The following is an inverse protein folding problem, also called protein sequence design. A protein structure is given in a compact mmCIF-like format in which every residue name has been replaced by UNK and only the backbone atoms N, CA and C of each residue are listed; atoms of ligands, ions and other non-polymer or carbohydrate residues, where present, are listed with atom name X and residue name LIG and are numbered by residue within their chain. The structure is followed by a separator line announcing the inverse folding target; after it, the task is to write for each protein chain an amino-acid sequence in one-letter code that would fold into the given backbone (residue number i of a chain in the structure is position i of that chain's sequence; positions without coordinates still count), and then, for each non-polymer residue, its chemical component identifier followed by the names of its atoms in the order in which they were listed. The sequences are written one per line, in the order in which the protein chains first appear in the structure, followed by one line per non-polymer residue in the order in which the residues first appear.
data_IF_584034087463
#
_entry.id   IF_584034087463
#
_cell.length_a   1.000
_cell.length_b   1.000
_cell.length_c   1.000
_cell.angle_alpha   90.00
_cell.angle_beta   90.00
_cell.angle_gamma   90.00
#
_symmetry.space_group_name_H-M   'P 1'
#
loop_
_entity.id
_entity.type
_entity.pdbx_description
1 polymer ?
#
# COMPACT_ATOMS: atom_id res chain seq x y z
N UNK A 1 -26.85 15.36 -3.53
CA UNK A 1 -25.60 14.96 -3.24
C UNK A 1 -25.57 13.42 -3.23
N UNK A 2 -24.52 12.70 -4.14
CA UNK A 2 -24.42 11.18 -4.53
C UNK A 2 -23.58 10.75 -2.91
N UNK A 3 -24.06 9.12 -2.69
CA UNK A 3 -23.51 9.01 -1.65
C UNK A 3 -21.54 9.21 -1.51
N UNK A 4 -21.32 9.38 -0.35
CA UNK A 4 -19.73 9.61 -0.49
C UNK A 4 -18.81 8.19 -0.41
N UNK A 5 -18.11 8.27 -1.46
CA UNK A 5 -17.55 6.83 -1.51
C UNK A 5 -15.94 6.51 -0.81
N UNK A 6 -15.54 5.41 -0.43
CA UNK A 6 -14.32 5.28 0.15
C UNK A 6 -13.63 4.11 -0.75
N UNK A 7 -12.51 4.22 -1.33
CA UNK A 7 -12.34 2.69 -1.17
C UNK A 7 -11.12 2.18 -0.46
N UNK A 8 -11.48 1.03 -0.19
CA UNK A 8 -10.62 0.00 0.45
C UNK A 8 -9.71 -0.94 -0.23
N UNK A 9 -8.81 -0.61 -0.51
CA UNK A 9 -7.68 -2.38 -1.04
C UNK A 9 -7.94 -3.21 0.09
N UNK A 10 -7.78 -4.74 -0.95
CA UNK A 10 -6.99 -6.06 0.28
C UNK A 10 -6.16 -7.05 -1.22
N UNK A 11 -5.19 -6.45 -1.43
CA UNK A 11 -4.64 -7.47 -2.38
C UNK A 11 -4.06 -8.58 -1.41
N UNK A 12 -3.81 -8.21 -0.06
CA UNK A 12 -2.79 -9.16 0.45
C UNK A 12 -3.56 -10.21 0.84
N UNK A 13 -3.31 -11.53 1.09
CA UNK A 13 -3.85 -12.76 1.59
C UNK A 13 -4.17 -12.13 3.18
N UNK A 14 -3.47 -12.03 4.06
CA UNK A 14 -3.30 -12.05 5.47
C UNK A 14 -3.89 -10.50 6.04
N UNK A 15 -3.84 -10.03 5.21
CA UNK A 15 -4.49 -8.48 5.54
C UNK A 15 -6.24 -8.56 5.51
N UNK A 16 -6.58 -9.07 4.39
CA UNK A 16 -7.79 -9.34 4.23
C UNK A 16 -8.51 -10.47 5.42
N UNK A 17 -8.30 -11.03 6.01
CA UNK A 17 -8.77 -11.62 7.17
C UNK A 17 -8.86 -10.48 8.42
N UNK A 18 -7.91 -9.90 8.57
CA UNK A 18 -7.51 -8.82 9.65
C UNK A 18 -8.92 -7.77 9.78
N UNK A 19 -9.35 -7.17 8.33
CA UNK A 19 -9.97 -5.92 8.14
C UNK A 19 -11.14 -6.65 7.84
N UNK A 20 -11.42 -7.66 7.24
CA UNK A 20 -12.57 -8.25 7.04
C UNK A 20 -13.35 -8.88 8.43
N UNK A 21 -12.68 -9.08 8.67
CA UNK A 21 -12.80 -9.79 10.42
C UNK A 21 -13.32 -8.85 11.12
N UNK A 22 -13.59 -7.37 10.87
CA UNK A 22 -13.84 -6.21 11.82
C UNK A 22 -15.14 -5.68 11.70
N UNK A 23 -15.56 -4.93 12.72
CA UNK A 23 -17.16 -4.24 12.39
C UNK A 23 -16.89 -3.00 11.36
N UNK A 24 -15.62 -2.66 11.30
CA UNK A 24 -15.03 -1.87 10.63
C UNK A 24 -16.11 -1.20 9.06
N UNK A 25 -16.24 -1.89 8.74
CA UNK A 25 -16.90 -1.42 6.77
C UNK A 25 -18.67 -1.35 7.47
N UNK A 26 -18.79 -1.91 8.54
CA UNK A 26 -20.48 -1.70 8.93
C UNK A 26 -20.15 -0.88 9.72
N UNK A 27 -19.77 -0.25 10.44
CA UNK A 27 -19.50 1.19 11.06
C UNK A 27 -19.44 2.22 10.26
N UNK A 28 -18.58 1.90 9.15
CA UNK A 28 -18.38 3.14 8.10
C UNK A 28 -19.53 3.18 7.23
N UNK A 29 -20.53 2.40 6.84
CA UNK A 29 -21.58 2.67 6.35
C UNK A 29 -22.94 2.91 7.08
N UNK A 30 -22.71 2.46 8.51
CA UNK A 30 -23.81 2.72 8.95
C UNK A 30 -24.04 4.24 9.74
N UNK A 31 -22.47 4.65 10.29
CA UNK A 31 -22.79 5.92 11.28
C UNK A 31 -22.53 7.39 10.37
N UNK A 32 -21.96 7.05 8.98
CA UNK A 32 -21.83 8.19 7.80
C UNK A 32 -22.52 8.52 6.54
N UNK A 33 -23.12 7.05 6.59
CA UNK A 33 -23.75 6.94 5.33
C UNK A 33 -22.80 6.81 3.93
N UNK A 34 -21.51 6.00 4.15
CA UNK A 34 -20.33 6.13 3.36
C UNK A 34 -20.47 4.89 2.68
N UNK A 35 -20.60 5.26 0.89
CA UNK A 35 -20.57 3.86 0.44
C UNK A 35 -18.86 3.55 0.35
N UNK A 36 -18.84 2.03 1.18
CA UNK A 36 -17.52 1.75 0.75
C UNK A 36 -17.29 0.76 -0.39
N UNK A 37 -16.25 0.35 -1.14
CA UNK A 37 -16.14 0.24 -2.15
C UNK A 37 -14.57 -0.97 -1.93
N UNK A 38 -14.56 -1.82 -1.77
CA UNK A 38 -13.26 -3.23 -1.60
C UNK A 38 -13.23 -3.70 -2.79
N UNK A 39 -11.77 -3.38 -3.20
CA UNK A 39 -11.24 -3.70 -4.48
C UNK A 39 -10.12 -4.88 -3.62
N UNK A 40 -10.28 -6.12 -4.35
CA UNK A 40 -9.61 -7.48 -3.98
C UNK A 40 -8.85 -8.02 -5.71
N UNK A 41 -8.44 -8.41 -5.18
CA UNK A 41 -7.79 -9.61 -6.91
C UNK A 41 -8.94 -10.49 -7.04
N UNK A 42 -9.34 -10.58 -8.55
CA UNK A 42 -10.06 -11.33 -9.20
C UNK A 42 -9.79 -12.93 -8.80
N UNK A 43 -8.83 -13.39 -8.67
CA UNK A 43 -7.94 -15.05 -7.94
C UNK A 43 -9.11 -15.61 -6.35
N UNK A 44 -9.35 -14.06 -5.77
CA UNK A 44 -10.24 -14.78 -4.59
C UNK A 44 -11.40 -14.15 -4.31
N UNK A 45 -12.30 -14.08 -5.80
CA UNK A 45 -13.69 -13.34 -5.37
C UNK A 45 -14.62 -14.27 -4.88
N UNK A 46 -14.14 -15.56 -4.85
CA UNK A 46 -15.35 -16.49 -3.55
C UNK A 46 -14.92 -16.09 -2.34
N UNK A 47 -13.79 -16.08 -2.01
CA UNK A 47 -13.32 -16.08 -0.74
C UNK A 47 -13.89 -13.95 -0.19
N UNK A 48 -14.04 -13.15 -1.07
CA UNK A 48 -14.47 -11.95 -0.53
C UNK A 48 -15.14 -12.02 -0.71
N UNK A 49 -16.41 -12.57 -0.88
CA UNK A 49 -17.78 -12.22 -1.10
C UNK A 49 -18.57 -13.28 0.14
N UNK A 50 -17.48 -14.27 0.74
CA UNK A 50 -18.26 -14.96 1.53
C UNK A 50 -18.07 -14.30 2.69
N UNK A 51 -16.71 -13.96 2.39
CA UNK A 51 -16.44 -12.81 4.32
C UNK A 51 -16.97 -11.48 4.38
N UNK A 52 -17.35 -11.21 3.54
CA UNK A 52 -18.03 -9.53 3.22
C UNK A 52 -20.20 -10.02 2.74
N UNK A 53 -20.34 -10.83 3.03
CA UNK A 53 -21.40 -11.54 2.71
C UNK A 53 -21.86 -10.51 4.03
N UNK A 54 -23.47 -9.75 3.85
CA UNK A 54 -24.22 -8.77 4.64
C UNK A 54 -23.37 -8.21 4.99
N UNK A 55 -22.07 -7.10 4.81
CA UNK A 55 -21.53 -5.68 5.04
C UNK A 55 -21.54 -4.94 4.71
N UNK A 56 -22.65 -4.77 3.28
CA UNK A 56 -23.02 -3.60 2.56
C UNK A 56 -21.59 -2.93 2.17
N UNK A 57 -21.15 -3.44 1.89
CA UNK A 57 -19.67 -3.54 1.15
C UNK A 57 -20.14 -3.77 -0.38
N UNK A 58 -19.42 -2.68 -1.25
CA UNK A 58 -19.32 -3.36 -2.77
C UNK A 58 -18.24 -3.78 -3.00
N UNK A 59 -18.56 -4.99 -3.71
CA UNK A 59 -16.99 -5.65 -4.33
C UNK A 59 -16.52 -5.25 -5.53
N UNK A 60 -15.71 -5.24 -5.81
CA UNK A 60 -15.07 -4.95 -6.72
C UNK A 60 -13.42 -5.52 -7.17
N UNK A 61 -13.44 -6.15 -8.46
CA UNK A 61 -12.23 -7.54 -8.81
C UNK A 61 -11.48 -6.67 -9.78
N UNK A 62 -9.59 -6.76 -9.68
CA UNK A 62 -9.40 -6.60 -10.90
C UNK A 62 -8.20 -7.87 -11.27
N UNK A 63 -7.70 -7.61 -12.09
CA UNK A 63 -6.47 -8.79 -12.39
C UNK A 63 -5.20 -8.40 -12.36
N UNK A 64 -5.04 -9.01 -11.14
CA UNK A 64 -3.77 -8.63 -10.29
C UNK A 64 -2.32 -9.71 -11.24
N UNK A 65 -2.65 -9.28 -12.52
CA UNK A 65 -1.09 -9.76 -13.14
C UNK A 65 -0.23 -8.57 -12.95
N UNK A 66 1.27 -8.89 -12.35
CA UNK A 66 2.29 -8.11 -12.63
C UNK A 66 2.92 -7.78 -13.74
N UNK A 67 3.06 -6.59 -14.34
CA UNK A 67 3.88 -6.64 -15.56
C UNK A 67 5.69 -6.20 -15.43
N UNK A 68 6.37 -6.38 -16.41
CA UNK A 68 8.00 -5.93 -15.93
C UNK A 68 8.49 -5.17 -15.80
N UNK A 69 7.69 -3.88 -15.72
CA UNK A 69 7.94 -2.73 -15.36
C UNK A 69 7.51 -2.48 -13.32
N UNK A 70 6.92 -3.07 -13.22
CA UNK A 70 6.38 -3.37 -11.69
C UNK A 70 7.19 -4.13 -10.74
N UNK A 71 7.90 -4.67 -11.27
CA UNK A 71 8.98 -5.56 -11.14
C UNK A 71 10.61 -4.83 -10.92
N UNK A 72 10.74 -4.15 -12.22
CA UNK A 72 11.78 -3.36 -11.91
C UNK A 72 11.64 -1.85 -10.70
N UNK A 73 10.43 -1.75 -10.84
CA UNK A 73 10.20 -0.58 -9.90
C UNK A 73 10.34 -1.19 -8.67
N UNK A 74 10.00 -2.20 -8.07
CA UNK A 74 10.21 -3.15 -6.91
C UNK A 74 11.86 -3.35 -6.54
N UNK A 75 12.26 -4.04 -7.83
CA UNK A 75 13.58 -4.23 -7.30
C UNK A 75 14.62 -2.53 -7.34
N UNK A 76 14.47 -1.37 -8.04
CA UNK A 76 14.89 -0.82 -7.67
C UNK A 76 14.73 0.26 -6.00
N UNK A 77 13.31 -0.22 -5.56
CA UNK A 77 13.09 -0.07 -4.54
C UNK A 77 13.81 -0.61 -2.99
N UNK A 78 13.66 -2.08 -3.64
CA UNK A 78 14.42 -2.82 -2.76
C UNK A 78 15.84 -2.60 -2.86
N UNK A 79 16.73 -1.91 -4.05
CA UNK A 79 18.11 -1.45 -3.67
C UNK A 79 18.54 -0.35 -2.86
N UNK A 80 17.30 1.04 -3.08
CA UNK A 80 17.35 2.39 -2.51
C UNK A 80 17.21 2.02 -1.18
N UNK A 81 17.05 1.22 -0.57
CA UNK A 81 16.44 0.93 0.97
C UNK A 81 17.88 0.49 1.81
N UNK A 82 18.24 1.43 2.70
CA UNK A 82 19.22 0.95 3.50
C UNK A 82 19.03 0.48 5.02
N UNK A 83 19.00 -0.61 4.61
CA UNK A 83 18.31 -1.54 6.18
C UNK A 83 19.41 -2.53 6.53
N UNK A 84 19.68 -2.51 7.57
CA UNK A 84 20.39 -4.12 8.14
C UNK A 84 19.72 -5.44 7.45
N UNK A 85 18.66 -5.79 7.74
CA UNK A 85 17.49 -7.14 6.94
C UNK A 85 17.93 -7.00 6.04
N UNK A 86 17.73 -5.72 4.60
CA UNK A 86 18.24 -5.84 3.28
C UNK A 86 19.81 -6.11 3.02
N UNK A 87 20.64 -5.48 3.88
CA UNK A 87 21.92 -6.11 3.93
C UNK A 87 22.28 -7.68 3.98
N UNK A 88 22.05 -8.01 4.79
CA UNK A 88 21.51 -9.77 5.36
C UNK A 88 21.48 -10.59 4.10
N UNK A 89 20.07 -9.94 3.80
CA UNK A 89 19.28 -10.75 2.26
C UNK A 89 20.00 -10.43 1.02
N UNK A 90 20.63 -9.27 0.96
CA UNK A 90 21.79 -9.24 -0.06
C UNK A 90 22.88 -9.78 -0.11
N UNK A 91 23.44 -10.32 1.09
CA UNK A 91 24.76 -10.84 1.12
C UNK A 91 24.61 -12.75 1.53
N UNK A 92 23.29 -12.63 1.55
CA UNK A 92 23.06 -14.18 1.08
C UNK A 92 22.39 -14.44 -0.05
N UNK A 93 22.36 -13.58 -0.96
CA UNK A 93 21.45 -13.74 -2.35
C UNK A 93 22.42 -13.09 -3.58
N UNK A 94 23.16 -13.02 -3.25
CA UNK A 94 23.81 -11.76 -4.59
C UNK A 94 25.39 -11.89 -4.27
N UNK A 95 26.07 -12.81 -5.76
CA UNK A 95 27.36 -12.06 -5.41
C UNK A 95 27.54 -10.89 -5.91
N UNK A 96 28.59 -10.67 -5.20
CA UNK A 96 29.82 -9.28 -4.92
C UNK A 96 29.24 -7.78 -5.96
N UNK A 97 28.73 -7.95 -7.24
CA UNK A 97 28.66 -6.50 -8.30
C UNK A 97 27.48 -5.48 -7.79
N UNK A 98 26.47 -6.15 -7.34
CA UNK A 98 25.18 -5.13 -7.15
C UNK A 98 25.24 -4.39 -5.65
N UNK A 99 25.94 -5.27 -4.34
CA UNK A 99 26.43 -4.39 -3.07
C UNK A 99 27.08 -3.10 -3.31
N UNK A 100 27.34 -2.48 -4.24
CA UNK A 100 27.85 -1.31 -4.00
C UNK A 100 26.87 -0.36 -4.84
N UNK A 101 26.31 -0.42 -5.83
CA UNK A 101 25.45 0.46 -6.21
C UNK A 101 24.37 0.44 -5.12
N UNK A 102 24.25 -0.40 -4.69
CA UNK A 102 23.24 -0.18 -3.85
C UNK A 102 23.31 0.46 -2.00
N UNK A 103 24.70 1.38 -2.22
CA UNK A 103 25.25 2.02 -0.74
C UNK A 103 24.64 3.33 -1.17
N UNK A 104 25.00 3.80 -2.89
CA UNK A 104 25.29 4.94 -3.55
C UNK A 104 23.53 5.23 -3.47
N UNK A 105 22.50 4.29 -4.07
CA UNK A 105 21.36 4.34 -4.01
C UNK A 105 20.37 4.57 -2.65
N UNK A 106 21.45 4.14 -1.25
CA UNK A 106 20.56 4.12 -0.26
C UNK A 106 19.85 5.90 0.36
N UNK A 107 21.40 6.55 -0.53
CA UNK A 107 20.50 8.09 0.43
C UNK A 107 19.34 8.39 0.17
N UNK A 108 19.17 10.02 0.69
CA UNK A 108 18.03 10.62 0.44
C UNK A 108 17.69 10.66 -0.98
N UNK A 109 19.12 10.81 -1.93
CA UNK A 109 18.70 11.02 -3.48
C UNK A 109 17.72 9.93 -3.91
N UNK A 110 18.81 8.79 -3.85
CA UNK A 110 17.84 6.99 -4.35
C UNK A 110 16.83 7.12 -3.83
N UNK A 111 16.21 7.44 -2.64
CA UNK A 111 15.05 7.41 -2.22
C UNK A 111 13.79 8.67 -3.19
N UNK A 112 14.39 9.12 -3.54
CA UNK A 112 13.84 10.68 -4.32
C UNK A 112 13.63 9.89 -5.94
N UNK A 113 15.35 9.73 -6.33
CA UNK A 113 15.17 9.02 -7.63
C UNK A 113 13.78 7.86 -7.69
N UNK A 114 14.07 6.82 -6.53
CA UNK A 114 12.95 5.75 -6.54
C UNK A 114 11.54 6.14 -7.03
N UNK A 115 10.82 7.16 -6.04
CA UNK A 115 9.83 7.62 -6.26
C UNK A 115 9.49 8.60 -7.22
N UNK A 116 10.52 9.10 -7.66
CA UNK A 116 10.21 9.92 -8.97
C UNK A 116 10.40 8.83 -10.37
N UNK A 117 10.77 7.95 -10.22
CA UNK A 117 10.86 6.29 -11.54
C UNK A 117 8.92 6.03 -11.15
N UNK A 118 9.32 5.44 -9.88
CA UNK A 118 7.87 4.74 -9.50
C UNK A 118 6.68 5.95 -9.73
N UNK A 119 7.01 7.46 -9.55
CA UNK A 119 5.34 8.20 -9.73
C UNK A 119 5.64 8.30 -12.00
N UNK A 120 6.41 8.06 -12.14
CA UNK A 120 6.56 8.14 -13.93
C UNK A 120 6.38 7.38 -14.28
N UNK A 121 6.76 5.82 -14.19
CA UNK A 121 6.60 4.54 -15.00
C UNK A 121 6.00 3.49 -14.40
N UNK A 122 5.49 3.54 -13.08
CA UNK A 122 4.61 2.34 -12.73
C UNK A 122 2.89 3.01 -13.88
N UNK A 123 3.10 1.05 -14.50
CA UNK A 123 1.52 1.89 -15.32
C UNK A 123 0.42 1.72 -14.66
N UNK A 124 -0.35 2.86 -15.56
CA UNK A 124 -1.94 3.03 -15.11
C UNK A 124 -2.87 2.49 -15.90
N UNK A 125 -4.63 2.36 -15.38
CA UNK A 125 -5.64 1.97 -16.40
C UNK A 125 -6.02 1.10 -16.08
N UNK A 126 -5.27 0.45 -14.67
CA UNK A 126 -5.65 -0.81 -14.39
C UNK A 126 -7.07 -0.35 -13.29
N UNK A 127 -7.01 1.02 -12.75
CA UNK A 127 -8.28 1.33 -11.96
C UNK A 127 -8.92 2.14 -12.46
N UNK A 128 -8.82 3.10 -13.79
CA UNK A 128 -9.80 4.03 -14.44
C UNK A 128 -11.01 3.67 -14.32
N UNK A 129 -11.49 2.88 -14.69
CA UNK A 129 -13.21 2.32 -14.95
C UNK A 129 -13.88 2.39 -13.49
N UNK A 130 -12.96 2.09 -12.02
CA UNK A 130 -13.34 1.80 -11.10
C UNK A 130 -13.75 3.34 -10.33
N UNK A 131 -12.06 4.42 -11.27
CA UNK A 131 -11.75 5.88 -10.06
C UNK A 131 -12.89 6.34 -10.93
N UNK A 132 -13.42 6.25 -11.99
CA UNK A 132 -14.16 6.89 -12.99
C UNK A 132 -15.72 6.88 -12.62
N UNK A 133 -15.73 5.60 -12.55
CA UNK A 133 -17.44 4.81 -12.39
C UNK A 133 -18.04 5.50 -10.27
N UNK A 134 -17.19 5.50 -9.70
CA UNK A 134 -17.16 6.16 -7.98
C UNK A 134 -16.83 7.07 -7.47
N UNK A 135 -15.96 7.76 -8.12
CA UNK A 135 -15.69 9.04 -7.76
C UNK A 135 -14.89 9.14 -6.29
N UNK A 136 -14.36 8.16 -6.03
CA UNK A 136 -14.03 7.98 -4.64
C UNK A 136 -13.05 9.33 -3.91
N UNK A 137 -13.58 9.66 -2.63
CA UNK A 137 -12.74 10.63 -1.87
C UNK A 137 -11.91 10.40 -1.41
N UNK A 138 -11.74 9.20 -0.71
CA UNK A 138 -10.79 8.60 -0.70
C UNK A 138 -10.07 7.47 -0.71
N UNK A 139 -8.95 6.99 -0.76
CA UNK A 139 -8.37 5.51 -1.06
C UNK A 139 -7.51 5.25 0.26
N UNK A 140 -8.00 3.86 0.95
CA UNK A 140 -7.16 3.49 2.44
C UNK A 140 -6.83 2.07 1.54
N UNK A 141 -5.13 2.22 1.05
CA UNK A 141 -4.48 1.22 0.68
C UNK A 141 -4.17 0.51 2.37
N UNK A 142 -3.86 -0.66 1.87
CA UNK A 142 -4.18 -1.99 3.29
C UNK A 142 -2.66 -2.22 3.39
N UNK A 143 -1.64 -2.74 2.30
CA UNK A 143 -0.40 -2.32 2.33
C UNK A 143 0.26 -1.50 0.98
N UNK A 144 0.75 -0.28 1.75
CA UNK A 144 1.22 0.64 1.34
C UNK A 144 2.33 0.28 0.06
N UNK A 145 3.14 -1.02 0.31
CA UNK A 145 4.04 -1.24 -0.27
C UNK A 145 3.79 -2.27 -1.51
N UNK A 146 2.03 -2.94 -0.98
CA UNK A 146 2.15 -3.84 -2.25
C UNK A 146 1.80 -3.05 -3.68
N UNK A 147 2.18 -3.87 -4.78
CA UNK A 147 2.44 -3.40 -6.06
C UNK A 147 1.13 -3.08 -6.62
N UNK A 148 0.03 -3.59 -6.47
CA UNK A 148 -1.80 -2.99 -6.72
C UNK A 148 -1.84 -1.77 -5.89
N UNK A 149 -1.40 -1.40 -4.66
CA UNK A 149 -1.94 -0.48 -3.96
C UNK A 149 -0.70 0.47 -4.00
N UNK A 150 0.59 0.28 -4.72
CA UNK A 150 1.41 1.20 -5.20
C UNK A 150 0.51 1.76 -6.43
N UNK A 151 0.24 1.44 -7.59
CA UNK A 151 -0.54 1.57 -8.95
C UNK A 151 -1.65 2.40 -8.43
N UNK A 152 -2.59 1.83 -7.44
CA UNK A 152 -3.94 2.98 -7.21
C UNK A 152 -3.21 3.52 -6.36
N UNK A 153 -2.66 4.19 -5.70
CA UNK A 153 -1.90 5.09 -4.87
C UNK A 153 -1.34 6.53 -5.84
N UNK A 154 -1.10 6.14 -7.03
CA UNK A 154 -0.37 6.86 -7.94
C UNK A 154 -1.79 6.87 -8.54
N UNK A 155 -2.35 6.64 -9.20
CA UNK A 155 -3.28 6.96 -9.99
C UNK A 155 -4.49 7.72 -9.40
N UNK A 156 -4.36 7.69 -7.72
CA UNK A 156 -5.08 8.59 -7.37
C UNK A 156 -4.59 9.99 -7.12
N UNK A 157 -3.26 9.95 -6.75
CA UNK A 157 -2.60 10.84 -6.70
C UNK A 157 -2.61 11.74 -8.14
N UNK A 158 -2.81 11.05 -9.18
CA UNK A 158 -2.96 11.79 -11.03
C UNK A 158 -3.96 12.58 -10.47
N UNK A 159 -4.80 12.01 -9.93
CA UNK A 159 -6.42 12.63 -9.97
C UNK A 159 -6.80 13.23 -9.07
N UNK A 160 -5.86 14.26 -8.18
CA UNK A 160 -6.36 14.88 -7.07
C UNK A 160 -7.10 13.99 -5.72
N UNK A 161 -6.82 12.97 -5.62
CA UNK A 161 -8.02 11.79 -4.71
C UNK A 161 -7.25 11.74 -3.35
N UNK A 162 -7.66 11.94 -1.88
CA UNK A 162 -7.06 11.45 -0.87
C UNK A 162 -6.55 10.24 -0.77
N UNK A 163 -5.39 9.85 0.11
CA UNK A 163 -4.48 8.78 -0.22
C UNK A 163 -4.46 8.67 1.31
N UNK A 164 -4.69 6.96 2.00
CA UNK A 164 -4.32 6.62 3.30
C UNK A 164 -3.24 5.81 3.14
N UNK A 165 -2.15 5.32 3.49
CA UNK A 165 -1.90 3.73 3.55
C UNK A 165 -1.49 3.47 4.67
N UNK A 166 -1.63 2.30 5.15
CA UNK A 166 -0.86 1.60 6.25
C UNK A 166 0.08 0.71 6.07
N UNK A 167 0.71 0.33 7.19
CA UNK A 167 1.97 -0.18 7.11
C UNK A 167 1.13 -2.16 7.59
N UNK A 168 1.53 -2.94 6.68
CA UNK A 168 1.02 -4.14 6.80
C UNK A 168 1.90 -4.87 8.15
N UNK A 169 2.67 -4.76 8.71
CA UNK A 169 3.83 -5.90 9.26
C UNK A 169 4.80 -5.24 9.64
N UNK A 170 5.34 -5.37 11.21
CA UNK A 170 6.37 -4.86 11.75
C UNK A 170 7.33 -5.06 11.01
N UNK A 171 7.78 -5.83 9.63
CA UNK A 171 9.14 -5.94 8.81
C UNK A 171 8.95 -5.14 7.27
N UNK A 172 7.71 -4.31 6.82
CA UNK A 172 7.39 -3.74 5.82
C UNK A 172 8.29 -2.55 5.64
N UNK A 173 8.84 -2.07 6.51
CA UNK A 173 9.63 -0.58 6.43
C UNK A 173 10.92 -0.69 6.26
N UNK A 174 11.54 -2.38 6.75
CA UNK A 174 12.71 -2.34 6.71
C UNK A 174 12.96 -3.39 5.71
N UNK A 175 12.30 -4.58 5.32
CA UNK A 175 12.02 -6.06 4.43
C UNK A 175 12.06 -5.48 3.07
N UNK A 176 11.07 -4.52 2.85
CA UNK A 176 10.41 -4.49 1.85
C UNK A 176 10.73 -3.25 0.63
N UNK A 177 11.73 -3.12 0.55
CA UNK A 177 12.25 -1.97 0.04
C UNK A 177 11.63 -0.05 0.13
N UNK A 178 12.17 0.90 -0.64
CA UNK A 178 12.10 2.28 -0.15
C UNK A 178 10.05 2.34 -0.78
N UNK A 179 9.89 3.27 0.32
CA UNK A 179 7.97 3.51 0.03
C UNK A 179 8.08 4.28 -1.46
N UNK A 180 7.66 3.43 -2.85
CA UNK A 180 7.57 3.95 -3.97
C UNK A 180 6.40 5.06 -4.10
N UNK A 181 5.83 5.22 -2.97
CA UNK A 181 4.75 6.25 -3.32
C UNK A 181 4.38 6.97 -1.90
N UNK A 182 4.03 8.38 -1.62
CA UNK A 182 4.22 9.07 -0.28
C UNK A 182 2.74 8.86 -0.30
N UNK A 183 1.73 8.54 0.76
CA UNK A 183 0.40 8.57 1.14
C UNK A 183 -0.02 9.82 1.34
N UNK A 184 -0.88 10.88 1.56
CA UNK A 184 -1.40 12.17 2.07
C UNK A 184 -1.36 11.72 3.62
N UNK A 185 -1.65 10.42 4.08
CA UNK A 185 -1.75 9.69 5.46
C UNK A 185 -0.77 8.57 5.56
N UNK A 186 0.27 8.36 6.39
CA UNK A 186 0.86 7.00 6.63
C UNK A 186 -0.04 6.65 7.61
N UNK A 187 -0.43 5.23 8.11
CA UNK A 187 -1.05 4.95 9.22
C UNK A 187 0.33 3.49 9.84
N UNK A 188 0.33 3.59 10.79
CA UNK A 188 1.56 2.63 11.36
C UNK A 188 1.24 2.32 12.69
N UNK A 189 1.41 0.58 12.89
CA UNK A 189 0.96 0.06 14.05
C UNK A 189 1.90 0.63 15.66
N UNK A 190 2.81 1.20 15.66
CA UNK A 190 3.71 1.72 16.63
C UNK A 190 4.35 2.24 16.56
N UNK A 191 4.85 2.80 17.30
CA UNK A 191 6.05 4.36 17.58
C UNK A 191 7.66 4.15 16.89
N UNK A 192 7.68 2.36 17.16
CA UNK A 192 9.02 1.87 16.48
C UNK A 192 8.75 2.64 14.68
N UNK A 193 7.99 1.76 14.02
CA UNK A 193 7.39 2.04 12.49
C UNK A 193 7.58 3.27 12.40
N UNK A 194 7.07 4.15 13.05
CA UNK A 194 7.19 5.58 13.02
C UNK A 194 8.18 5.93 12.41
N UNK A 195 9.52 5.72 14.06
CA UNK A 195 10.82 6.23 13.77
C UNK A 195 11.26 5.47 12.60
N UNK A 196 11.16 4.30 11.96
CA UNK A 196 11.66 3.59 11.00
C UNK A 196 11.06 4.55 9.78
N UNK A 197 9.74 4.65 9.46
CA UNK A 197 9.38 5.63 8.35
C UNK A 197 10.02 6.94 8.18
N UNK A 198 10.62 7.38 9.34
CA UNK A 198 10.90 8.88 9.06
C UNK A 198 12.27 8.81 8.70
N UNK A 199 12.75 7.57 9.59
CA UNK A 199 14.68 7.91 9.82
C UNK A 199 15.03 7.08 8.11
N UNK A 200 14.21 6.02 8.03
CA UNK A 200 14.59 5.18 6.46
C UNK A 200 13.91 5.71 5.31
N UNK A 201 12.78 6.27 5.49
CA UNK A 201 11.88 6.02 4.30
C UNK A 201 11.55 8.00 4.12
N UNK A 202 11.83 9.06 5.36
CA UNK A 202 12.03 10.28 4.90
C UNK A 202 10.59 10.51 4.95
N UNK A 203 9.79 9.65 5.88
CA UNK A 203 7.94 10.24 5.60
C UNK A 203 8.11 11.29 6.62
N UNK A 204 7.57 12.34 6.12
CA UNK A 204 7.11 13.54 7.62
C UNK A 204 6.19 12.87 8.58
N UNK A 205 7.02 13.02 9.85
CA UNK A 205 6.51 13.01 11.08
C UNK A 205 4.98 13.09 11.02
N UNK A 206 3.93 14.35 10.93
CA UNK A 206 3.15 14.66 10.72
C UNK A 206 1.61 14.05 9.83
N UNK A 207 2.55 13.84 8.76
CA UNK A 207 1.75 12.67 7.57
C UNK A 207 1.59 11.63 8.11
N UNK A 208 2.13 11.10 9.52
CA UNK A 208 2.01 9.69 10.04
C UNK A 208 1.06 9.58 11.16
N UNK A 209 0.44 8.67 11.45
CA UNK A 209 -0.66 7.99 12.39
C UNK A 209 0.39 6.95 12.81
N UNK A 210 -0.24 7.00 14.38
CA UNK A 210 -0.18 5.89 15.19
C UNK A 210 -1.16 4.89 15.48
N UNK A 211 -1.78 3.72 14.99
CA UNK A 211 -2.66 3.21 15.70
C UNK A 211 -3.27 2.26 16.49
N UNK A 212 -1.80 1.66 16.71
CA UNK A 212 -1.80 0.43 17.94
C UNK A 212 -1.73 -0.59 16.36
N UNK A 213 -1.56 -1.70 17.45
CA UNK A 213 -1.23 -3.05 16.49
C UNK A 213 -2.51 -3.67 16.53
N UNK A 214 -2.96 -3.89 14.80
CA UNK A 214 -4.04 -4.56 14.42
C UNK A 214 -4.21 -6.69 15.82
N UNK A 215 -4.78 -6.03 16.26
CA UNK A 215 -4.67 -7.45 17.61
C UNK A 215 -5.45 -8.65 16.53
N UNK A 216 -5.02 -9.47 16.67
CA UNK A 216 -5.96 -10.53 16.01
C UNK A 216 -7.33 -11.12 16.91
N UNK A 217 -8.54 -10.91 17.06
CA UNK A 217 -9.35 -11.04 17.19
C UNK A 217 -9.45 -12.60 17.49
N UNK A 218 -9.24 -13.46 18.85
CA UNK A 218 -9.48 -15.33 18.39
C UNK A 218 -10.64 -15.59 18.73
#
# INVERSE_FOLDING_TARGET
MGPKTIFITSFHPLISRNILSTPLIGRLIGENGLRVVVIAPQKKKSFFERELSGSGAVLEFVNTRLQLRDKLLRYLSLAALDSRSLKIKRSSKMRTTSAFFGKIAANSFGLRLTRYLSARFTPRGLFDDLLGKYAPLLIFSTDVQNEFDVRLLIEAKDRGIKTVGAVRSWDNLTCKGALRVMPDKLVVNNEILKNEAVSMHKVRPDAIEVIGCKRKYR
#
